data_IF_702459203556
#
_entry.id   IF_702459203556
#
_cell.length_a   1.000
_cell.length_b   1.000
_cell.length_c   1.000
_cell.angle_alpha   90.00
_cell.angle_beta   90.00
_cell.angle_gamma   90.00
#
_symmetry.space_group_name_H-M   'P 1'
#
loop_
_entity.id
_entity.type
_entity.pdbx_description
1 polymer ?
#
# COMPACT_ATOMS: atom_id res chain seq x y z
N UNK A 1 13.93 19.94 25.98
CA UNK A 1 12.58 19.46 25.60
C UNK A 1 13.13 17.94 26.13
N UNK A 2 11.89 17.87 26.89
CA UNK A 2 12.06 16.82 28.39
C UNK A 2 11.35 15.24 27.27
N UNK A 3 12.31 14.14 27.23
CA UNK A 3 11.54 12.97 27.13
C UNK A 3 10.61 12.70 26.82
N UNK A 4 9.35 13.05 28.10
CA UNK A 4 8.27 12.87 27.70
C UNK A 4 7.28 13.32 26.60
N UNK A 5 7.78 14.78 26.36
CA UNK A 5 7.30 15.52 24.85
C UNK A 5 7.65 14.81 23.92
N UNK A 6 9.14 14.53 23.75
CA UNK A 6 9.38 13.75 22.57
C UNK A 6 8.55 12.23 22.50
N UNK A 7 8.04 11.38 22.95
CA UNK A 7 7.56 10.42 22.89
C UNK A 7 6.26 11.01 23.19
N UNK A 8 5.50 11.93 23.23
CA UNK A 8 4.27 12.45 23.00
C UNK A 8 3.85 12.69 21.35
N UNK A 9 4.76 13.30 20.85
CA UNK A 9 5.11 13.78 19.72
C UNK A 9 5.05 12.42 18.75
N UNK A 10 6.13 11.86 19.10
CA UNK A 10 5.62 10.79 18.39
C UNK A 10 4.79 9.77 17.86
N UNK A 11 4.42 9.38 19.39
CA UNK A 11 2.93 8.73 19.07
C UNK A 11 1.79 9.48 18.16
N UNK A 12 1.83 11.03 18.43
CA UNK A 12 1.15 12.11 17.33
C UNK A 12 1.32 11.64 16.19
N UNK A 13 2.51 11.56 15.56
CA UNK A 13 3.21 11.48 14.52
C UNK A 13 2.80 10.21 13.47
N UNK A 14 2.83 8.61 14.77
CA UNK A 14 2.67 7.58 14.45
C UNK A 14 0.74 7.74 14.03
N UNK A 15 0.61 8.26 14.79
CA UNK A 15 -1.25 8.35 14.62
C UNK A 15 -1.53 8.72 13.46
N UNK A 16 -0.70 10.69 13.11
CA UNK A 16 -1.11 10.92 11.61
C UNK A 16 -0.35 9.76 10.29
N UNK A 17 0.62 9.34 10.33
CA UNK A 17 1.17 8.50 9.41
C UNK A 17 -0.09 7.44 9.40
N UNK A 18 -0.41 6.03 10.43
CA UNK A 18 -1.51 5.61 10.28
C UNK A 18 -2.79 5.88 9.72
N UNK A 19 -3.22 7.31 9.89
CA UNK A 19 -4.64 7.31 9.07
C UNK A 19 -4.38 7.73 7.87
N UNK A 20 -3.18 8.28 7.94
CA UNK A 20 -3.09 8.88 6.31
C UNK A 20 -2.59 8.04 5.16
N UNK A 21 -1.53 6.60 6.14
CA UNK A 21 -1.64 5.49 5.06
C UNK A 21 -2.85 4.84 4.90
N UNK A 22 -3.84 4.73 6.04
CA UNK A 22 -4.70 3.67 6.01
C UNK A 22 -5.53 3.39 4.82
N UNK A 23 -6.27 5.02 3.89
CA UNK A 23 -6.56 4.97 2.59
C UNK A 23 -6.18 4.24 1.67
N UNK A 24 -4.92 4.67 1.74
CA UNK A 24 -3.61 4.12 0.48
C UNK A 24 -3.62 2.57 0.32
N UNK A 25 -3.30 1.95 2.17
CA UNK A 25 -3.14 0.69 2.00
C UNK A 25 -4.07 -0.09 1.92
N UNK A 26 -5.54 0.32 2.17
CA UNK A 26 -6.91 -0.02 1.61
C UNK A 26 -7.03 -0.68 0.04
N UNK A 27 -6.82 0.63 -0.64
CA UNK A 27 -6.79 1.12 -2.58
C UNK A 27 -5.64 -0.47 -2.53
N UNK A 28 -4.56 -0.20 -1.77
CA UNK A 28 -3.15 -1.38 -2.63
C UNK A 28 -3.62 -2.85 -2.09
N UNK A 29 -4.10 -2.96 -1.15
CA UNK A 29 -4.42 -4.44 -1.14
C UNK A 29 -5.48 -4.77 -1.57
N UNK A 30 -6.90 -3.85 -1.99
CA UNK A 30 -7.64 -4.35 -3.03
C UNK A 30 -7.66 -4.77 -4.40
N UNK A 31 -6.64 -3.72 -4.63
CA UNK A 31 -5.74 -3.82 -6.10
C UNK A 31 -4.87 -5.24 -6.46
N UNK A 32 -3.94 -5.21 -5.19
CA UNK A 32 -3.23 -6.44 -5.12
C UNK A 32 -3.99 -7.54 -5.39
N UNK A 33 -4.91 -8.02 -4.27
CA UNK A 33 -5.86 -8.40 -4.01
C UNK A 33 -6.81 -9.09 -5.36
N UNK A 34 -7.15 -8.28 -5.85
CA UNK A 34 -7.65 -8.83 -7.33
C UNK A 34 -6.86 -9.09 -8.53
N UNK A 35 -5.92 -8.27 -8.44
CA UNK A 35 -4.80 -8.64 -9.29
C UNK A 35 -3.98 -9.58 -9.27
N UNK A 36 -3.64 -10.36 -7.76
CA UNK A 36 -3.25 -11.55 -7.77
C UNK A 36 -4.67 -13.06 -7.65
N UNK A 37 -5.57 -12.75 -7.44
CA UNK A 37 -7.19 -13.55 -8.15
C UNK A 37 -7.11 -14.12 -9.35
N UNK A 38 -6.74 -12.92 -10.34
CA UNK A 38 -6.88 -13.09 -11.64
C UNK A 38 -5.80 -13.90 -12.38
N UNK A 39 -4.72 -13.79 -11.57
CA UNK A 39 -2.98 -14.71 -11.52
C UNK A 39 -3.36 -15.84 -11.25
N UNK A 40 -4.33 -16.20 -10.13
CA UNK A 40 -4.27 -17.84 -9.69
C UNK A 40 -5.23 -18.79 -9.95
N UNK A 41 -6.11 -17.70 -11.02
CA UNK A 41 -7.77 -18.08 -11.77
C UNK A 41 -7.18 -18.48 -13.73
N UNK A 42 -6.15 -17.77 -14.18
CA UNK A 42 -5.27 -18.27 -15.49
C UNK A 42 -4.61 -18.89 -15.31
N UNK A 43 -4.12 -19.76 -14.50
CA UNK A 43 -2.52 -20.29 -14.01
C UNK A 43 -1.29 -19.90 -14.81
N UNK A 44 -1.41 -18.58 -14.98
CA UNK A 44 -0.28 -17.74 -15.59
C UNK A 44 0.60 -17.91 -14.64
N UNK A 45 1.54 -18.55 -13.96
CA UNK A 45 2.66 -18.58 -13.02
C UNK A 45 3.47 -17.77 -13.93
N UNK A 46 3.57 -17.14 -14.95
CA UNK A 46 5.10 -16.18 -15.79
C UNK A 46 5.63 -15.24 -14.39
N UNK A 47 6.54 -15.72 -14.29
CA UNK A 47 7.24 -14.53 -13.06
C UNK A 47 7.42 -13.15 -13.89
N UNK A 48 7.55 -13.10 -15.00
CA UNK A 48 7.55 -11.96 -15.53
C UNK A 48 5.91 -10.61 -15.27
N UNK A 49 5.44 -11.85 -15.75
CA UNK A 49 3.87 -11.00 -16.09
C UNK A 49 3.35 -10.81 -14.94
N UNK A 50 3.46 -11.09 -13.90
CA UNK A 50 3.56 -11.20 -12.21
C UNK A 50 3.97 -10.05 -11.45
N UNK A 51 5.36 -9.83 -12.01
CA UNK A 51 6.59 -8.80 -11.82
C UNK A 51 5.97 -7.34 -12.09
N UNK A 52 5.23 -7.56 -13.95
CA UNK A 52 5.11 -6.12 -14.96
C UNK A 52 3.43 -5.65 -14.09
N UNK A 53 2.58 -6.50 -13.55
CA UNK A 53 1.10 -6.66 -13.27
C UNK A 53 1.53 -5.73 -11.69
N UNK A 54 2.84 -6.17 -11.08
CA UNK A 54 2.85 -5.98 -9.56
C UNK A 54 3.40 -4.30 -9.67
N UNK A 55 4.25 -3.72 -10.76
CA UNK A 55 4.77 -2.80 -10.56
C UNK A 55 3.42 -1.61 -11.23
N UNK A 56 2.74 -2.30 -12.48
CA UNK A 56 1.79 -1.13 -12.89
C UNK A 56 0.58 -1.17 -11.41
N UNK A 57 0.05 -2.02 -10.93
CA UNK A 57 -0.71 -2.11 -10.18
C UNK A 57 -0.06 -0.85 -8.61
N UNK A 58 1.40 -0.98 -8.37
CA UNK A 58 1.56 -0.04 -7.15
C UNK A 58 1.82 1.50 -8.42
N UNK A 59 1.60 1.66 -9.40
CA UNK A 59 1.91 2.96 -10.28
C UNK A 59 0.83 3.18 -9.79
N UNK A 60 -0.28 2.61 -10.07
CA UNK A 60 -1.30 3.47 -9.97
C UNK A 60 -2.67 3.61 -8.90
N UNK A 61 -2.19 2.38 -7.79
CA UNK A 61 -2.16 2.77 -6.50
C UNK A 61 -1.87 3.84 -6.11
N UNK A 62 -0.64 4.66 -6.31
CA UNK A 62 0.58 5.62 -6.06
C UNK A 62 -0.20 7.10 -6.62
N UNK A 63 -0.89 6.92 -7.81
CA UNK A 63 -1.44 7.37 -9.09
C UNK A 63 -2.99 8.18 -8.18
N UNK A 64 -3.85 7.20 -8.06
CA UNK A 64 -4.86 6.82 -7.13
C UNK A 64 -5.24 7.77 -6.15
N UNK A 65 -3.80 7.38 -5.22
CA UNK A 65 -3.46 7.93 -3.70
C UNK A 65 -3.30 10.06 -3.34
N UNK A 66 -2.81 9.98 -5.10
CA UNK A 66 -2.49 11.19 -5.05
C UNK A 66 -3.56 12.35 -5.69
N UNK A 67 -4.54 12.24 -5.91
CA UNK A 67 -5.81 12.73 -6.40
C UNK A 67 -6.58 12.86 -4.91
#
# INVERSE_FOLDING_TARGET
MGKAQLVQLASELLWLVLILSLPVVLVASLVGVLVGLVQALTQIQDQTVSFAIKLVAASVTLALTYH
#
